data_IF_770452899166
#
_entry.id   IF_770452899166
#
_cell.length_a   1.000
_cell.length_b   1.000
_cell.length_c   1.000
_cell.angle_alpha   90.00
_cell.angle_beta   90.00
_cell.angle_gamma   90.00
#
_symmetry.space_group_name_H-M   'P 1'
#
loop_
_entity.id
_entity.type
_entity.pdbx_description
1 polymer ?
#
# COMPACT_ATOMS: atom_id res chain seq x y z
N UNK A 1 7.75 -11.56 -7.35
CA UNK A 1 6.12 -11.50 -7.54
C UNK A 1 5.14 -12.35 -7.23
N UNK A 2 5.05 -13.88 -7.15
CA UNK A 2 4.67 -14.34 -6.80
C UNK A 2 4.31 -14.80 -6.02
N UNK A 3 5.30 -15.01 -4.48
CA UNK A 3 5.65 -15.11 -3.44
C UNK A 3 4.21 -13.64 -2.63
N UNK A 4 4.48 -12.56 -3.28
CA UNK A 4 3.43 -11.23 -2.48
C UNK A 4 2.35 -11.45 -2.66
N UNK A 5 2.10 -11.63 -4.04
CA UNK A 5 0.74 -11.98 -4.40
C UNK A 5 -0.06 -13.55 -3.53
N UNK A 6 0.80 -14.10 -3.54
CA UNK A 6 0.28 -15.34 -3.14
C UNK A 6 0.47 -15.66 -1.66
N UNK A 7 0.99 -14.48 -1.35
CA UNK A 7 1.32 -14.12 0.40
C UNK A 7 -0.14 -13.52 0.58
N UNK A 8 -0.48 -12.30 -0.72
CA UNK A 8 -1.96 -11.63 -0.13
C UNK A 8 -3.00 -12.41 -0.21
N UNK A 9 -3.32 -13.52 -1.16
CA UNK A 9 -4.07 -15.00 -1.10
C UNK A 9 -4.13 -15.36 0.14
N UNK A 10 -2.79 -16.18 0.28
CA UNK A 10 -2.96 -16.87 1.63
C UNK A 10 -3.41 -16.52 3.05
N UNK A 11 -2.76 -15.17 3.56
CA UNK A 11 -3.51 -14.04 3.90
C UNK A 11 -5.46 -14.05 4.47
N UNK A 12 -5.76 -13.20 2.75
CA UNK A 12 -7.01 -13.14 3.20
C UNK A 12 -7.96 -14.56 3.20
N UNK A 13 -7.14 -15.93 2.91
CA UNK A 13 -8.31 -17.05 2.97
C UNK A 13 -8.14 -17.47 4.14
N UNK A 14 -6.62 -17.37 5.16
CA UNK A 14 -6.36 -17.06 6.19
C UNK A 14 -7.58 -16.82 7.29
N UNK A 15 -7.55 -15.31 7.14
CA UNK A 15 -9.04 -15.28 7.83
C UNK A 15 -10.39 -15.19 7.47
N UNK A 16 -10.42 -15.61 6.29
CA UNK A 16 -11.73 -16.13 5.72
C UNK A 16 -12.26 -17.65 6.25
N UNK A 17 -10.84 -18.92 6.87
CA UNK A 17 -11.10 -20.06 7.30
C UNK A 17 -11.07 -19.62 9.09
N UNK A 18 -10.61 -18.44 9.61
CA UNK A 18 -10.62 -18.56 11.32
C UNK A 18 -10.60 -17.27 10.93
N UNK A 19 -12.33 -16.66 10.98
CA UNK A 19 -12.88 -15.34 11.19
C UNK A 19 -12.95 -14.33 12.96
N UNK A 20 -12.57 -15.99 13.79
CA UNK A 20 -12.97 -15.73 14.99
C UNK A 20 -10.61 -15.39 15.42
N UNK A 21 -9.94 -15.03 14.94
CA UNK A 21 -8.65 -14.46 15.54
C UNK A 21 -8.99 -12.91 15.62
N UNK A 22 -8.49 -12.66 17.01
CA UNK A 22 -8.48 -10.65 17.35
C UNK A 22 -8.63 -10.36 15.54
N UNK A 23 -7.52 -10.38 15.40
CA UNK A 23 -7.22 -8.90 14.73
C UNK A 23 -7.95 -9.38 13.47
N UNK A 24 -8.83 -10.35 12.50
CA UNK A 24 -10.04 -10.50 12.15
C UNK A 24 -11.36 -10.15 12.64
N UNK A 25 -11.52 -10.72 13.73
CA UNK A 25 -13.50 -9.83 14.50
C UNK A 25 -13.49 -8.83 14.24
N UNK A 26 -13.80 -8.25 13.39
CA UNK A 26 -14.18 -6.96 13.18
C UNK A 26 -13.64 -6.25 12.67
N UNK A 27 -12.25 -6.24 12.45
CA UNK A 27 -11.20 -5.42 11.51
C UNK A 27 -12.01 -5.35 10.43
N UNK A 28 -12.57 -5.34 9.66
CA UNK A 28 -12.71 -4.93 8.50
C UNK A 28 -12.45 -5.71 7.24
N UNK A 29 -12.93 -7.54 7.39
CA UNK A 29 -11.92 -8.51 6.39
C UNK A 29 -12.74 -8.39 5.59
N UNK A 30 -14.48 -8.08 5.08
CA UNK A 30 -14.77 -8.36 4.02
C UNK A 30 -14.26 -7.06 3.06
N UNK A 31 -14.66 -6.09 3.39
CA UNK A 31 -13.55 -4.99 2.45
C UNK A 31 -12.25 -4.92 2.32
N UNK A 32 -11.56 -5.49 2.52
CA UNK A 32 -10.22 -6.23 2.26
C UNK A 32 -10.39 -7.38 1.27
N UNK A 33 -10.59 -7.95 1.64
CA UNK A 33 -11.66 -9.43 0.61
C UNK A 33 -11.62 -8.84 -0.50
N UNK A 34 -12.64 -8.06 -0.40
CA UNK A 34 -12.97 -7.04 -1.93
C UNK A 34 -11.86 -6.19 -2.56
N UNK A 35 -11.21 -5.03 -1.64
CA UNK A 35 -10.22 -4.32 -2.15
C UNK A 35 -9.04 -4.55 -2.80
N UNK A 36 -8.21 -5.42 -1.56
CA UNK A 36 -7.42 -5.65 -1.53
C UNK A 36 -6.40 -6.65 -3.32
N UNK A 37 -7.65 -7.46 -3.48
CA UNK A 37 -7.13 -7.93 -4.76
C UNK A 37 -7.03 -7.21 -5.79
N UNK A 38 -7.81 -5.96 -5.77
CA UNK A 38 -7.75 -4.94 -6.91
C UNK A 38 -5.96 -4.75 -6.72
N UNK A 39 -5.11 -4.82 -6.05
CA UNK A 39 -3.52 -4.48 -6.14
C UNK A 39 -2.95 -5.47 -6.95
N UNK A 40 -3.43 -6.57 -7.08
CA UNK A 40 -2.78 -7.84 -7.54
C UNK A 40 -3.15 -7.72 -8.78
N UNK A 41 -4.20 -7.24 -9.38
CA UNK A 41 -4.85 -7.28 -10.83
C UNK A 41 -4.82 -6.03 -11.37
N UNK A 42 -4.29 -4.86 -11.19
CA UNK A 42 -4.46 -3.90 -11.91
C UNK A 42 -2.90 -3.53 -12.99
N UNK A 43 -2.33 -3.97 -11.77
CA UNK A 43 -0.72 -4.18 -13.35
C UNK A 43 -0.84 -4.60 -14.65
N UNK A 44 -1.39 -6.48 -14.02
CA UNK A 44 -1.42 -7.11 -15.16
C UNK A 44 -2.31 -6.80 -16.02
N UNK A 45 -3.83 -6.15 -15.53
CA UNK A 45 -4.81 -5.27 -16.56
C UNK A 45 -4.42 -4.75 -17.01
N UNK A 46 -3.65 -3.53 -16.91
CA UNK A 46 -2.95 -2.52 -17.78
C UNK A 46 -1.69 -3.01 -19.07
N UNK A 47 -1.39 -3.92 -18.43
CA UNK A 47 0.07 -4.19 -19.32
C UNK A 47 -0.95 -4.89 -20.13
N UNK A 48 -1.56 -6.21 -20.19
CA UNK A 48 -2.47 -6.36 -20.94
C UNK A 48 -3.47 -6.04 -21.81
N UNK A 49 -3.88 -5.17 -21.47
CA UNK A 49 -4.46 -3.67 -21.95
C UNK A 49 -3.96 -2.89 -22.78
N UNK A 50 -2.47 -2.60 -22.56
CA UNK A 50 -1.56 -2.07 -23.48
C UNK A 50 -1.50 -2.58 -24.41
N UNK A 51 -1.46 -3.97 -24.95
CA UNK A 51 -0.99 -4.63 -25.83
C UNK A 51 0.01 -5.71 -25.22
N UNK A 52 0.69 -5.56 -23.94
CA UNK A 52 1.89 -6.63 -23.54
C UNK A 52 3.00 -6.18 -24.49
N UNK A 53 3.07 -4.55 -25.00
CA UNK A 53 4.27 -4.10 -25.95
C UNK A 53 5.39 -3.90 -24.87
N UNK A 54 5.77 -4.02 -23.97
CA UNK A 54 6.87 -3.97 -22.98
C UNK A 54 7.23 -5.42 -21.92
N UNK A 55 8.48 -5.25 -21.24
CA UNK A 55 8.39 -6.58 -20.39
C UNK A 55 7.73 -5.68 -19.28
N UNK A 56 7.39 -7.15 -18.50
CA UNK A 56 6.37 -7.21 -17.71
C UNK A 56 6.94 -6.18 -16.09
N UNK A 57 6.47 -5.08 -15.24
CA UNK A 57 7.04 -4.26 -14.37
C UNK A 57 6.78 -5.27 -12.86
N UNK A 58 7.85 -6.38 -13.09
CA UNK A 58 7.89 -7.03 -11.88
C UNK A 58 7.71 -6.32 -10.49
N UNK A 59 9.16 -5.33 -10.55
CA UNK A 59 9.28 -4.90 -9.37
C UNK A 59 7.98 -3.75 -8.87
N UNK A 60 7.66 -3.09 -9.76
CA UNK A 60 6.59 -2.12 -9.17
C UNK A 60 5.85 -2.67 -9.05
N UNK A 61 4.98 -3.84 -9.37
CA UNK A 61 3.71 -4.84 -9.16
C UNK A 61 3.85 -5.01 -7.54
N UNK A 62 5.06 -5.92 -7.18
CA UNK A 62 5.07 -6.30 -6.10
C UNK A 62 5.39 -5.21 -5.01
N UNK A 63 5.86 -4.16 -5.33
CA UNK A 63 6.04 -2.93 -4.56
C UNK A 63 4.51 -2.44 -4.46
N UNK A 64 3.67 -2.55 -5.33
CA UNK A 64 2.18 -2.08 -5.16
C UNK A 64 1.69 -3.19 -4.49
N UNK A 65 1.88 -4.40 -4.42
CA UNK A 65 0.86 -4.98 -3.83
C UNK A 65 1.79 -5.20 -1.97
N UNK A 66 2.49 -5.09 -1.63
CA UNK A 66 3.50 -5.21 -0.74
C UNK A 66 2.84 -4.66 0.65
N UNK A 67 2.39 -3.48 0.63
CA UNK A 67 1.73 -2.66 1.51
C UNK A 67 0.11 -3.57 1.70
N UNK A 68 -0.71 -4.31 1.05
CA UNK A 68 -1.54 -4.62 1.35
C UNK A 68 -1.37 -6.15 1.92
N UNK A 69 -0.46 -6.93 1.45
CA UNK A 69 0.13 -8.01 2.82
C UNK A 69 0.53 -7.59 3.86
N UNK A 70 1.35 -6.45 4.04
CA UNK A 70 1.50 -5.83 5.39
C UNK A 70 0.48 -5.54 6.69
N UNK A 71 -0.38 -4.89 6.00
CA UNK A 71 -1.82 -4.77 6.43
C UNK A 71 -2.40 -5.98 6.92
N UNK A 72 -2.93 -6.89 6.18
CA UNK A 72 -3.24 -8.41 6.13
C UNK A 72 -2.20 -9.28 7.35
N UNK A 73 -1.12 -9.25 7.47
CA UNK A 73 -0.09 -9.59 8.07
C UNK A 73 0.20 -9.06 9.67
N UNK A 74 -0.65 -7.79 9.95
CA UNK A 74 -0.45 -7.07 11.09
C UNK A 74 -1.59 -7.14 11.47
N UNK A 75 -2.85 -7.42 11.01
CA UNK A 75 -4.05 -8.36 11.27
C UNK A 75 -3.64 -9.59 11.86
N UNK A 76 -3.13 -10.36 11.16
CA UNK A 76 -3.26 -12.01 11.04
C UNK A 76 -2.40 -11.91 12.71
N UNK A 77 -1.66 -11.48 12.94
CA UNK A 77 -0.79 -11.31 13.61
C UNK A 77 -0.81 -10.75 15.41
N UNK A 78 -2.08 -9.97 14.72
CA UNK A 78 -2.57 -9.24 15.91
C UNK A 78 -1.82 -7.90 16.42
N UNK A 79 -0.74 -7.31 16.06
CA UNK A 79 -0.02 -6.44 15.45
C UNK A 79 -0.84 -4.90 16.19
N UNK A 80 -1.76 -4.59 15.61
CA UNK A 80 -2.20 -3.71 15.66
C UNK A 80 -2.71 -3.49 17.30
N UNK A 81 -3.01 -4.35 17.80
CA UNK A 81 -3.66 -4.35 19.11
C UNK A 81 -2.20 -4.86 20.44
N UNK A 82 -1.72 -5.37 20.03
CA UNK A 82 -0.11 -5.88 20.67
C UNK A 82 1.12 -5.31 20.35
N UNK A 83 1.30 -4.11 19.22
CA UNK A 83 2.49 -3.44 18.78
C UNK A 83 2.07 -2.00 19.16
N UNK A 84 1.89 -0.98 19.47
CA UNK A 84 1.45 0.00 19.67
C UNK A 84 1.95 1.24 18.44
N UNK A 85 2.97 0.71 17.78
CA UNK A 85 4.01 1.80 16.82
C UNK A 85 3.67 1.11 15.57
N UNK A 86 2.77 -0.27 15.61
CA UNK A 86 2.65 -0.82 13.99
C UNK A 86 2.11 0.36 13.27
N UNK A 87 1.13 0.46 13.00
CA UNK A 87 -0.05 1.30 12.48
C UNK A 87 1.04 2.47 11.87
N UNK A 88 1.85 3.43 12.94
CA UNK A 88 2.55 4.30 12.22
C UNK A 88 3.44 4.31 11.46
N UNK A 89 4.30 2.77 11.88
CA UNK A 89 5.15 1.89 10.98
C UNK A 89 4.64 1.65 9.65
N UNK A 90 3.42 1.38 9.38
CA UNK A 90 2.78 1.26 8.23
C UNK A 90 2.49 2.02 7.32
N UNK A 91 2.11 3.60 8.09
CA UNK A 91 1.46 4.57 7.52
C UNK A 91 2.62 5.43 6.46
N UNK A 92 4.10 5.01 7.54
CA UNK A 92 5.52 5.30 6.82
C UNK A 92 5.65 4.15 5.82
N UNK A 93 6.20 2.96 6.17
CA UNK A 93 6.65 2.07 5.05
C UNK A 93 5.91 1.41 3.56
N UNK A 94 4.76 1.60 3.68
CA UNK A 94 3.60 1.19 3.13
C UNK A 94 3.82 2.20 1.88
N UNK A 95 3.50 3.55 2.81
CA UNK A 95 4.05 4.68 1.11
C UNK A 95 5.32 5.07 0.89
N UNK A 96 6.08 4.42 1.65
CA UNK A 96 7.49 4.25 0.78
C UNK A 96 7.29 3.24 -0.33
N UNK A 97 6.59 2.04 -0.21
CA UNK A 97 6.96 0.74 -1.32
C UNK A 97 5.52 1.43 -2.64
N UNK A 98 4.44 1.80 -1.86
CA UNK A 98 3.19 2.63 -2.74
C UNK A 98 3.87 3.71 -4.05
N UNK A 99 5.14 4.46 -3.42
CA UNK A 99 5.38 6.09 -4.34
C UNK A 99 6.49 4.92 -5.00
N UNK A 100 7.22 4.10 -4.24
CA UNK A 100 8.33 3.61 -5.27
C UNK A 100 7.90 2.82 -6.03
N UNK A 101 6.93 2.11 -6.20
CA UNK A 101 6.31 1.50 -7.21
C UNK A 101 5.67 2.66 -8.38
N UNK A 102 5.05 3.21 -7.89
CA UNK A 102 4.42 4.89 -8.54
C UNK A 102 5.72 5.25 -9.77
N UNK A 103 7.16 5.74 -8.81
CA UNK A 103 8.02 6.36 -9.72
C UNK A 103 8.16 4.64 -10.90
N UNK A 104 8.96 3.84 -10.44
CA UNK A 104 9.11 2.48 -11.38
C UNK A 104 7.73 2.75 -12.59
N UNK A 105 6.95 3.10 -12.35
CA UNK A 105 6.14 2.95 -13.57
C UNK A 105 6.24 4.23 -14.55
N UNK A 106 6.13 5.12 -14.22
CA UNK A 106 6.24 6.77 -14.19
C UNK A 106 7.96 6.45 -15.75
N UNK A 107 9.01 6.43 -14.24
CA UNK A 107 10.30 6.72 -15.01
C UNK A 107 10.58 6.11 -16.87
N UNK A 108 10.28 5.79 -17.06
CA UNK A 108 9.97 5.11 -18.40
C UNK A 108 10.07 6.60 -19.58
N UNK A 109 9.07 7.17 -18.80
CA UNK A 109 8.72 8.51 -20.01
C UNK A 109 9.85 9.16 -19.86
N UNK A 110 10.62 9.26 -19.18
CA UNK A 110 12.35 9.78 -19.51
C UNK A 110 12.29 11.02 -18.62
N UNK A 111 11.54 11.67 -17.64
CA UNK A 111 11.20 12.80 -16.98
C UNK A 111 13.10 13.24 -15.98
N UNK A 112 12.48 14.31 -15.76
CA UNK A 112 13.76 14.62 -14.92
C UNK A 112 13.88 14.27 -13.18
N UNK A 113 14.89 14.13 -12.71
CA UNK A 113 14.86 13.50 -11.26
C UNK A 113 13.85 14.09 -10.26
N UNK A 114 14.03 15.32 -10.78
CA UNK A 114 13.18 16.35 -9.25
C UNK A 114 11.39 16.52 -9.88
N UNK A 115 11.64 16.05 -11.54
CA UNK A 115 10.02 16.09 -11.42
C UNK A 115 9.50 14.66 -11.41
N UNK A 116 10.25 13.52 -11.00
CA UNK A 116 10.00 12.36 -10.48
C UNK A 116 9.92 12.25 -8.81
N UNK A 117 10.41 12.74 -8.11
CA UNK A 117 10.33 13.05 -6.99
C UNK A 117 9.47 13.96 -6.51
N UNK A 118 8.96 15.14 -7.49
CA UNK A 118 8.05 15.59 -7.05
C UNK A 118 6.28 15.16 -7.63
N UNK A 119 6.48 14.51 -8.13
CA UNK A 119 5.48 13.41 -8.99
C UNK A 119 4.90 12.56 -7.87
N UNK A 120 6.03 11.70 -7.41
CA UNK A 120 5.54 10.67 -6.57
C UNK A 120 5.15 11.30 -4.94
N UNK A 121 5.85 12.02 -4.28
CA UNK A 121 5.20 13.06 -3.30
C UNK A 121 4.57 13.75 -3.52
N UNK A 122 3.45 14.17 -4.59
CA UNK A 122 2.15 14.97 -4.47
C UNK A 122 1.47 13.93 -5.02
N UNK A 123 1.69 12.52 -5.16
CA UNK A 123 0.48 11.08 -5.40
C UNK A 123 0.76 10.57 -3.87
N UNK A 124 1.65 10.30 -3.26
CA UNK A 124 1.91 9.98 -1.64
C UNK A 124 0.99 10.41 -0.85
N UNK A 125 0.55 12.00 -0.63
CA UNK A 125 0.10 13.26 -0.16
C UNK A 125 -1.78 12.96 -0.57
N UNK A 126 -1.67 12.81 -1.59
CA UNK A 126 -3.13 12.64 -2.18
C UNK A 126 -3.79 10.60 -1.90
N UNK A 127 -2.65 9.83 -1.94
CA UNK A 127 -3.34 8.68 -1.72
C UNK A 127 -3.51 8.50 -0.08
N UNK A 128 -2.57 9.41 0.70
CA UNK A 128 -3.10 9.03 2.31
C UNK A 128 -4.27 9.90 2.17
N UNK A 129 -4.80 11.36 2.12
CA UNK A 129 -5.77 11.83 1.82
C UNK A 129 -7.08 10.88 1.56
N UNK A 130 -7.02 10.21 0.58
CA UNK A 130 -7.81 8.93 -0.45
C UNK A 130 -7.97 7.92 1.25
N UNK A 131 -7.15 7.57 1.46
CA UNK A 131 -6.88 6.19 2.46
C UNK A 131 -7.46 6.59 3.84
N UNK A 132 -7.30 7.73 3.97
CA UNK A 132 -8.00 8.21 5.29
C UNK A 132 -9.67 8.10 5.09
N UNK A 133 -9.83 8.65 4.01
CA UNK A 133 -11.08 8.79 3.90
C UNK A 133 -11.86 7.02 3.51
N UNK A 134 -11.12 6.34 3.32
CA UNK A 134 -11.67 5.43 3.23
C UNK A 134 -11.70 4.51 4.20
N UNK A 135 -10.86 4.62 5.18
CA UNK A 135 -11.05 4.05 6.44
C UNK A 135 -11.80 5.16 7.40
N UNK A 136 -12.35 6.22 7.41
CA UNK A 136 -13.22 7.01 7.79
C UNK A 136 -14.84 6.28 7.15
N UNK A 137 -14.99 6.08 6.20
CA UNK A 137 -16.31 4.88 5.43
C UNK A 137 -16.56 4.00 6.09
N UNK A 138 -15.47 2.99 6.37
CA UNK A 138 -15.55 1.73 6.89
C UNK A 138 -15.52 1.88 8.10
N UNK A 139 -15.11 2.40 8.84
CA UNK A 139 -15.50 2.97 10.41
C UNK A 139 -16.74 3.09 10.30
N UNK A 140 -17.50 4.22 9.44
CA UNK A 140 -19.09 4.24 9.41
C UNK A 140 -19.84 3.07 9.49
N UNK A 141 -19.60 2.12 8.23
CA UNK A 141 -19.81 0.84 8.23
C UNK A 141 -19.78 0.03 9.42
N UNK A 142 -19.38 0.06 10.34
CA UNK A 142 -19.48 -0.80 11.45
C UNK A 142 -17.73 -1.53 11.95
N UNK A 143 -16.77 -0.86 10.99
CA UNK A 143 -15.36 -1.46 11.55
C UNK A 143 -14.88 -1.10 12.65
N UNK A 144 -14.03 -1.80 13.62
CA UNK A 144 -13.24 -1.75 14.61
C UNK A 144 -11.96 -1.40 14.45
N UNK A 145 -11.33 -0.71 15.87
CA UNK A 145 -10.01 -0.39 15.40
C UNK A 145 -9.15 -0.12 14.67
N UNK A 146 -9.85 1.26 13.78
CA UNK A 146 -9.27 1.82 12.72
C UNK A 146 -8.57 3.28 13.59
N UNK A 147 -9.15 3.72 14.96
CA UNK A 147 -8.44 4.66 15.61
C UNK A 147 -8.43 6.06 15.29
N UNK A 148 -9.57 6.42 14.25
CA UNK A 148 -9.22 7.88 13.62
C UNK A 148 -9.48 9.04 14.56
N UNK A 149 -8.93 9.13 15.69
CA UNK A 149 -9.27 10.69 15.98
C UNK A 149 -8.26 11.66 14.98
N UNK A 150 -8.01 12.60 16.27
CA UNK A 150 -7.86 13.79 15.25
C UNK A 150 -6.07 13.63 15.19
N UNK A 151 -5.22 13.27 16.36
CA UNK A 151 -4.18 13.18 16.19
C UNK A 151 -3.21 12.21 15.49
N UNK A 152 -4.34 11.00 15.88
CA UNK A 152 -4.16 9.79 14.44
C UNK A 152 -3.86 10.52 13.18
N UNK A 153 -5.26 10.67 12.68
CA UNK A 153 -5.31 11.07 11.03
C UNK A 153 -4.18 12.25 10.78
N UNK A 154 -4.17 13.11 11.57
CA UNK A 154 -3.19 14.69 11.06
C UNK A 154 -1.65 13.49 11.19
N UNK A 155 -1.07 12.31 12.10
CA UNK A 155 0.02 11.80 12.22
C UNK A 155 0.32 10.98 11.32
N UNK A 156 -0.93 10.32 10.65
CA UNK A 156 -0.75 9.56 9.66
C UNK A 156 -0.58 10.10 7.99
N UNK A 157 -1.57 11.42 8.07
CA UNK A 157 -0.78 12.25 7.06
C UNK A 157 0.53 12.44 6.40
N UNK A 158 1.07 12.98 7.97
CA UNK A 158 2.18 13.23 8.07
C UNK A 158 3.38 12.55 7.64
N UNK A 159 3.18 10.81 8.54
CA UNK A 159 4.31 10.04 8.11
C UNK A 159 4.07 9.25 6.76
N UNK A 160 2.84 9.12 6.32
CA UNK A 160 2.75 8.25 4.78
C UNK A 160 3.20 9.56 3.79
N UNK A 161 3.04 10.85 3.85
CA UNK A 161 3.43 11.75 3.08
C UNK A 161 5.37 11.90 3.10
N UNK A 162 5.89 11.61 4.26
CA UNK A 162 7.11 11.56 4.65
C UNK A 162 7.58 10.15 4.51
N UNK A 163 6.90 8.87 4.23
CA UNK A 163 7.48 8.11 3.55
C UNK A 163 7.08 7.49 2.46
N UNK A 164 6.19 8.87 1.59
CA UNK A 164 5.84 8.94 -0.02
C UNK A 164 7.01 9.41 -0.54
N UNK A 165 7.42 10.36 -0.34
CA UNK A 165 8.98 11.31 -0.38
C UNK A 165 9.73 10.43 -0.22
N UNK A 166 10.06 10.05 1.23
CA UNK A 166 11.75 8.73 0.59
C UNK A 166 11.13 7.81 -0.02
N UNK A 167 10.40 7.23 -0.83
CA UNK A 167 9.89 6.27 -1.56
C UNK A 167 10.51 6.77 -3.02
N UNK A 168 9.92 8.30 -3.28
CA UNK A 168 10.36 8.90 -4.39
C UNK A 168 11.76 8.82 -4.53
N UNK A 169 12.48 9.37 -3.10
CA UNK A 169 13.73 10.05 -3.77
C UNK A 169 14.38 8.72 -3.68
N UNK A 170 14.28 7.43 -3.23
CA UNK A 170 15.08 6.33 -2.92
C UNK A 170 15.11 5.49 -4.47
N UNK A 171 14.05 5.72 -4.89
CA UNK A 171 13.36 4.85 -6.24
C UNK A 171 14.73 5.94 -7.37
N UNK A 172 14.13 7.05 -7.17
CA UNK A 172 14.65 7.80 -8.13
C UNK A 172 16.34 7.89 -7.90
N UNK A 173 16.78 8.43 -6.92
CA UNK A 173 18.36 7.68 -6.89
C UNK A 173 18.84 6.37 -7.47
N UNK A 174 18.09 5.20 -7.27
CA UNK A 174 18.79 4.00 -7.63
C UNK A 174 18.67 3.90 -9.32
N UNK A 175 17.53 4.38 -9.45
CA UNK A 175 17.69 4.28 -11.19
C UNK A 175 18.67 5.32 -12.08
N UNK A 176 18.82 6.35 -11.17
CA UNK A 176 20.33 7.12 -11.75
C UNK A 176 21.60 6.73 -11.42
N UNK A 177 21.67 5.28 -10.45
CA UNK A 177 22.91 4.35 -10.17
C UNK A 177 23.27 3.41 -11.67
N UNK A 178 21.68 3.32 -12.08
CA UNK A 178 21.78 2.36 -13.38
C UNK A 178 21.69 3.16 -14.96
N UNK A 179 22.13 4.21 -14.96
CA UNK A 179 22.04 5.14 -16.50
C UNK A 179 23.22 5.11 -16.21
#
# INVERSE_FOLDING_TARGET
MWAVKFSLVSCLLTGLVFPDIPGVAGKGWPERCVGYPLSAIVVPAVWALRGRRSRYPYLGDALLVTPFVFDLLGNLLDLYDTFTPFDDILHFANWAFLVSALVLFVAPQGLERWNLVLLGSGFGALAIIGWEAVEWIVQELGTAGLQLTYDDTVGDLVLSSSGGIVGACLTTAVLDRMN
#
